data_IF_276195553431
#
_entry.id   IF_276195553431
#
_cell.length_a   1.000
_cell.length_b   1.000
_cell.length_c   1.000
_cell.angle_alpha   90.00
_cell.angle_beta   90.00
_cell.angle_gamma   90.00
#
_symmetry.space_group_name_H-M   'P 1'
#
loop_
_entity.id
_entity.type
_entity.pdbx_description
1 polymer ?
#
# COMPACT_ATOMS: atom_id res chain seq x y z
N UNK A 1 -57.66 9.55 -21.36
CA UNK A 1 -57.32 8.73 -20.21
C UNK A 1 -55.82 8.55 -20.51
N UNK A 2 -55.07 8.97 -19.51
CA UNK A 2 -53.90 9.22 -18.90
C UNK A 2 -53.12 8.20 -18.35
N UNK A 3 -52.28 7.69 -18.92
CA UNK A 3 -51.16 6.98 -18.79
C UNK A 3 -49.93 7.67 -17.88
N UNK A 4 -49.64 7.47 -16.68
CA UNK A 4 -49.19 7.94 -15.99
C UNK A 4 -47.36 6.98 -16.08
N UNK A 5 -46.05 6.82 -16.93
CA UNK A 5 -45.16 6.50 -16.72
C UNK A 5 -44.15 6.89 -15.18
N UNK A 6 -43.97 5.85 -14.37
CA UNK A 6 -43.31 6.46 -13.69
C UNK A 6 -42.09 5.56 -13.32
N UNK A 7 -41.09 6.84 -14.04
CA UNK A 7 -39.66 6.52 -13.61
C UNK A 7 -38.88 6.62 -12.71
N UNK A 8 -38.56 5.15 -12.15
CA UNK A 8 -38.15 4.90 -10.78
C UNK A 8 -36.62 5.91 -10.86
N UNK A 9 -36.38 6.24 -10.06
CA UNK A 9 -35.11 7.26 -9.71
C UNK A 9 -34.10 5.90 -9.25
N UNK A 10 -33.12 5.46 -9.71
CA UNK A 10 -31.88 4.89 -9.67
C UNK A 10 -31.10 6.21 -8.89
N UNK A 11 -31.31 6.54 -7.12
CA UNK A 11 -30.24 7.02 -6.50
C UNK A 11 -29.44 6.70 -5.57
N UNK A 12 -28.31 6.95 -5.95
CA UNK A 12 -26.88 7.15 -5.10
C UNK A 12 -27.26 5.52 -4.07
N UNK A 13 -26.30 4.69 -4.27
CA UNK A 13 -25.57 3.84 -3.04
C UNK A 13 -24.10 4.08 -2.95
N UNK A 14 -23.52 4.81 -2.17
CA UNK A 14 -22.21 5.10 -2.54
C UNK A 14 -21.81 6.17 -1.60
N UNK A 15 -22.27 6.51 -0.08
CA UNK A 15 -21.62 7.28 0.85
C UNK A 15 -22.29 6.75 2.27
N UNK A 16 -22.00 5.33 2.96
CA UNK A 16 -22.37 5.33 3.77
C UNK A 16 -21.36 3.63 4.79
N UNK A 17 -19.88 4.35 4.63
CA UNK A 17 -18.93 3.62 5.41
C UNK A 17 -17.73 4.40 6.02
N UNK A 18 -17.95 5.77 6.04
CA UNK A 18 -17.16 6.42 6.84
C UNK A 18 -17.35 7.08 8.08
N UNK A 19 -18.42 6.74 8.59
CA UNK A 19 -18.95 7.85 9.95
C UNK A 19 -19.19 6.39 10.88
N UNK A 20 -18.86 5.49 11.51
CA UNK A 20 -19.20 4.76 12.02
C UNK A 20 -17.11 4.58 13.37
N UNK A 21 -16.64 5.33 12.98
CA UNK A 21 -15.58 5.01 13.74
C UNK A 21 -15.37 6.50 14.81
N UNK A 22 -16.30 7.12 14.78
CA UNK A 22 -16.67 8.79 15.66
C UNK A 22 -17.25 8.83 16.84
N UNK A 23 -18.11 7.63 17.18
CA UNK A 23 -18.89 7.66 18.19
C UNK A 23 -18.75 7.27 19.57
N UNK A 24 -17.14 6.32 19.56
CA UNK A 24 -16.67 6.40 20.97
C UNK A 24 -16.08 7.04 21.29
N UNK A 25 -16.17 8.05 22.07
CA UNK A 25 -15.23 9.29 23.21
C UNK A 25 -14.11 8.82 23.55
N UNK A 26 -13.40 7.54 22.82
CA UNK A 26 -11.46 7.71 22.67
C UNK A 26 -10.95 9.41 22.50
N UNK A 27 -10.93 9.77 22.82
CA UNK A 27 -10.16 11.03 22.90
C UNK A 27 -8.61 10.97 22.22
N UNK A 28 -8.38 10.93 20.62
CA UNK A 28 -7.15 10.24 20.12
C UNK A 28 -5.89 10.98 20.76
N UNK A 29 -5.94 10.27 22.43
CA UNK A 29 -4.63 10.61 22.68
C UNK A 29 -3.08 10.59 21.84
N UNK A 30 -2.48 11.72 21.77
CA UNK A 30 -1.46 11.76 20.83
C UNK A 30 -0.15 10.92 20.85
N UNK A 31 -0.32 9.74 20.30
CA UNK A 31 0.59 8.65 20.52
C UNK A 31 2.40 8.92 21.06
N UNK A 32 2.36 7.94 21.72
CA UNK A 32 3.78 8.23 22.33
C UNK A 32 5.04 8.28 21.30
N UNK A 33 5.10 7.57 20.17
CA UNK A 33 6.10 7.47 19.35
C UNK A 33 6.62 8.56 18.76
N UNK A 34 7.50 8.25 18.28
CA UNK A 34 8.56 9.77 17.90
C UNK A 34 8.31 9.79 16.15
N UNK A 35 8.58 11.20 15.75
CA UNK A 35 8.20 10.83 14.35
C UNK A 35 8.79 10.46 13.19
N UNK A 36 8.39 9.95 12.31
CA UNK A 36 8.68 9.17 11.55
C UNK A 36 8.58 7.27 11.42
N UNK A 37 8.93 7.18 13.02
CA UNK A 37 8.50 5.91 13.58
C UNK A 37 7.23 4.66 13.10
N UNK A 38 6.61 5.36 12.92
CA UNK A 38 5.19 4.45 11.54
C UNK A 38 5.62 4.13 10.43
N UNK A 39 6.51 4.90 9.60
CA UNK A 39 6.95 4.52 8.16
C UNK A 39 5.50 5.66 7.60
N UNK A 40 5.43 5.19 6.29
CA UNK A 40 4.53 6.08 5.64
C UNK A 40 3.24 5.09 5.28
N UNK A 41 1.83 5.61 4.28
CA UNK A 41 1.10 4.06 4.55
C UNK A 41 1.47 3.37 3.35
N UNK A 42 1.70 2.36 2.78
CA UNK A 42 1.72 1.74 1.91
C UNK A 42 0.22 1.61 0.71
N UNK A 43 0.82 1.78 -0.48
CA UNK A 43 -0.53 1.47 -1.28
C UNK A 43 -1.96 0.50 -0.93
N UNK A 44 -1.42 -0.78 -0.88
CA UNK A 44 -2.22 -1.17 0.01
C UNK A 44 -2.63 -1.35 1.22
N UNK A 45 -2.70 -0.51 1.86
CA UNK A 45 -3.11 0.50 3.32
C UNK A 45 -1.98 -0.25 4.23
N UNK A 46 -1.25 -1.14 4.06
CA UNK A 46 -0.64 -1.68 5.00
C UNK A 46 0.21 -0.20 6.06
N UNK A 47 1.08 0.15 6.94
CA UNK A 47 2.13 1.14 7.45
C UNK A 47 3.58 0.32 7.12
N UNK A 48 4.38 1.09 6.19
CA UNK A 48 5.69 0.93 5.50
C UNK A 48 5.64 2.19 4.64
N UNK A 49 6.65 1.43 3.64
CA UNK A 49 7.19 2.12 2.95
C UNK A 49 5.80 2.89 1.84
N UNK A 50 6.07 3.45 0.57
CA UNK A 50 5.35 3.16 -0.62
C UNK A 50 4.52 2.31 -0.85
N UNK A 51 5.57 1.11 -2.05
CA UNK A 51 5.72 0.12 -2.33
C UNK A 51 5.56 -0.97 -1.70
N UNK A 52 6.42 -1.24 -0.50
CA UNK A 52 6.34 -2.39 0.62
C UNK A 52 6.17 -2.05 1.60
N UNK A 53 5.29 -3.48 2.28
CA UNK A 53 5.17 -2.78 3.77
C UNK A 53 6.08 -3.43 4.60
N UNK A 54 6.25 -2.32 5.62
CA UNK A 54 7.05 -2.51 6.39
C UNK A 54 7.08 -3.26 7.45
N UNK A 55 7.45 -4.12 8.67
CA UNK A 55 7.36 -5.11 9.75
C UNK A 55 6.71 -3.60 10.69
N UNK A 56 6.99 -1.83 10.33
CA UNK A 56 6.38 -1.54 11.70
C UNK A 56 4.71 -1.70 11.56
N UNK A 57 4.16 -0.83 12.63
CA UNK A 57 2.94 -0.99 12.98
C UNK A 57 2.37 0.64 12.84
N UNK A 58 1.59 1.00 11.99
CA UNK A 58 0.62 1.83 11.71
C UNK A 58 0.36 3.19 12.62
N UNK A 59 0.28 4.36 12.67
CA UNK A 59 -0.30 5.30 13.60
C UNK A 59 1.25 5.43 14.60
N UNK A 60 0.31 6.55 15.85
CA UNK A 60 1.67 6.95 16.25
C UNK A 60 1.78 5.96 18.14
N UNK A 61 0.67 5.34 18.17
CA UNK A 61 0.23 4.37 19.45
C UNK A 61 1.01 3.33 20.03
N UNK A 62 2.05 3.73 21.15
CA UNK A 62 2.86 2.92 21.67
C UNK A 62 2.26 1.55 22.02
N UNK A 63 3.24 0.68 23.00
CA UNK A 63 2.52 -1.08 23.54
C UNK A 63 1.27 -0.61 24.47
N UNK A 64 0.73 0.18 24.61
CA UNK A 64 -0.60 0.03 25.43
C UNK A 64 -1.73 1.27 24.71
N UNK A 65 -1.30 1.92 24.05
CA UNK A 65 -2.26 2.62 23.07
C UNK A 65 -2.46 2.21 21.38
N UNK A 66 -3.04 3.15 21.13
CA UNK A 66 -4.25 2.40 19.83
C UNK A 66 -3.73 4.04 18.89
N UNK A 67 -3.28 3.37 17.42
CA UNK A 67 -2.78 4.48 16.50
C UNK A 67 -3.30 3.86 15.41
N UNK A 68 -3.62 5.31 14.67
CA UNK A 68 -4.79 5.02 13.09
C UNK A 68 -3.61 6.03 12.15
N UNK A 69 -4.17 5.96 10.97
CA UNK A 69 -3.27 6.43 9.92
C UNK A 69 -4.73 6.53 8.98
N UNK A 70 -4.58 7.56 8.22
CA UNK A 70 -5.64 7.68 6.67
C UNK A 70 -4.81 8.70 5.69
N UNK A 71 -4.99 8.08 4.87
CA UNK A 71 -3.87 8.71 3.69
C UNK A 71 -4.30 8.74 2.24
N UNK A 72 -4.30 9.39 1.60
CA UNK A 72 -4.14 8.83 -0.16
C UNK A 72 -3.56 10.02 -1.04
N UNK A 73 -3.07 8.74 -1.92
CA UNK A 73 -2.08 8.87 -2.93
C UNK A 73 -2.64 8.97 -4.43
N UNK A 74 -1.98 9.73 -5.01
CA UNK A 74 -2.17 9.93 -6.28
C UNK A 74 -0.92 8.81 -7.34
N UNK A 75 -1.20 8.08 -8.54
CA UNK A 75 0.43 7.72 -9.38
C UNK A 75 -0.27 8.23 -10.73
N UNK A 76 0.49 9.19 -11.34
CA UNK A 76 0.44 9.00 -13.19
C UNK A 76 1.46 8.68 -13.98
N UNK A 77 1.25 7.67 -14.83
CA UNK A 77 2.07 7.66 -15.56
C UNK A 77 2.44 8.22 -16.51
N UNK A 78 3.33 8.06 -17.36
CA UNK A 78 3.73 8.02 -18.64
C UNK A 78 2.97 8.16 -19.82
N UNK A 79 2.27 6.81 -19.74
CA UNK A 79 1.11 6.13 -20.52
C UNK A 79 -0.09 6.57 -19.99
N UNK A 80 -0.35 7.83 -19.60
CA UNK A 80 -1.37 8.12 -19.26
C UNK A 80 -2.10 7.52 -18.57
N UNK A 81 -1.94 6.43 -17.46
CA UNK A 81 -2.51 5.57 -16.64
C UNK A 81 -2.59 6.09 -15.39
N UNK A 82 -3.75 6.10 -14.59
CA UNK A 82 -3.86 7.50 -13.46
C UNK A 82 -4.53 6.57 -12.32
N UNK A 83 -3.32 5.76 -11.22
CA UNK A 83 -4.26 5.13 -9.91
C UNK A 83 -4.15 6.11 -8.86
N UNK A 84 -5.53 6.29 -8.48
CA UNK A 84 -5.76 6.93 -7.13
C UNK A 84 -6.06 5.55 -5.96
N UNK A 85 -5.77 6.52 -4.89
CA UNK A 85 -5.82 5.44 -3.44
C UNK A 85 -6.02 6.09 -2.12
N UNK A 86 -7.35 5.64 -1.78
CA UNK A 86 -7.30 6.10 -0.39
C UNK A 86 -7.71 4.62 0.68
N UNK A 87 -6.92 4.96 1.88
CA UNK A 87 -7.08 3.78 2.56
C UNK A 87 -7.21 4.84 3.86
N UNK A 88 -7.07 3.58 5.35
CA UNK A 88 -6.96 4.12 6.61
C UNK A 88 -6.34 2.60 7.35
N UNK A 89 -5.63 2.78 8.40
CA UNK A 89 -4.95 1.45 8.82
C UNK A 89 -4.96 1.98 10.67
N UNK A 90 -5.48 0.99 11.61
CA UNK A 90 -5.88 1.16 12.86
C UNK A 90 -4.53 0.30 13.07
N UNK A 91 -3.67 0.59 14.23
CA UNK A 91 -2.31 0.18 14.83
C UNK A 91 -2.74 -0.36 16.56
N UNK A 92 -3.30 -1.26 16.76
CA UNK A 92 -3.26 -1.39 18.67
C UNK A 92 -2.09 -2.21 19.19
N UNK A 93 -1.81 -1.15 20.72
CA UNK A 93 -0.20 -1.85 20.93
C UNK A 93 0.72 -1.87 20.56
N UNK A 94 1.02 -1.31 19.20
CA UNK A 94 2.01 -1.08 18.46
C UNK A 94 2.44 -2.54 17.94
N UNK A 95 1.54 -3.61 17.64
CA UNK A 95 1.52 -5.16 18.02
C UNK A 95 0.47 -5.89 16.26
N UNK A 96 -1.01 -4.80 16.75
CA UNK A 96 -1.73 -5.85 15.64
C UNK A 96 -2.41 -3.99 14.46
N UNK A 97 -2.29 -4.38 13.54
CA UNK A 97 -2.73 -3.64 12.65
C UNK A 97 -3.68 -4.15 11.74
N UNK A 98 -4.60 -3.33 11.38
CA UNK A 98 -6.17 -3.78 10.48
C UNK A 98 -5.92 -2.09 9.78
N UNK A 99 -5.76 -2.73 8.29
CA UNK A 99 -6.09 -1.58 7.21
C UNK A 99 -6.92 -2.08 6.20
N UNK A 100 -7.67 -0.63 5.99
CA UNK A 100 -8.40 -0.99 4.14
C UNK A 100 -7.83 0.22 3.35
N UNK A 101 -7.88 0.07 2.08
CA UNK A 101 -7.81 0.66 1.23
C UNK A 101 -8.62 0.22 -0.43
N UNK A 102 -8.86 1.83 -0.87
CA UNK A 102 -9.55 1.45 -1.99
C UNK A 102 -8.83 2.45 -3.10
N UNK A 103 -8.55 1.38 -4.58
CA UNK A 103 -8.24 1.41 -5.42
C UNK A 103 -8.97 2.14 -6.81
N UNK A 104 -8.76 3.24 -7.40
CA UNK A 104 -9.43 3.47 -8.67
C UNK A 104 -8.66 3.94 -9.82
N UNK A 105 -8.03 2.91 -10.59
CA UNK A 105 -7.27 3.11 -11.69
C UNK A 105 -7.87 3.13 -12.97
N UNK A 106 -7.59 3.83 -13.90
CA UNK A 106 -7.99 4.42 -14.82
C UNK A 106 -7.30 4.07 -16.12
N UNK A 107 -7.45 3.08 -17.04
CA UNK A 107 -6.94 3.13 -18.05
C UNK A 107 -6.90 4.09 -18.96
N UNK A 108 -5.44 4.16 -19.71
CA UNK A 108 -5.43 5.58 -20.59
C UNK A 108 -5.91 4.87 -22.28
N UNK A 109 -5.86 5.74 -22.92
CA UNK A 109 -5.99 5.06 -24.37
C UNK A 109 -5.77 3.41 -24.89
N UNK A 110 -5.41 2.42 -23.88
CA UNK A 110 -5.41 1.81 -24.06
C UNK A 110 -6.40 0.63 -24.25
N UNK A 111 -7.42 1.15 -23.16
CA UNK A 111 -9.01 0.69 -23.03
C UNK A 111 -9.38 2.38 -22.64
N UNK A 112 -10.15 2.98 -23.43
CA UNK A 112 -10.53 4.30 -23.41
C UNK A 112 -12.47 4.10 -22.49
N UNK A 113 -12.13 5.15 -21.26
CA UNK A 113 -13.11 5.33 -20.65
C UNK A 113 -13.07 3.95 -19.33
N UNK A 114 -12.70 3.17 -19.46
CA UNK A 114 -12.50 1.94 -18.62
C UNK A 114 -12.06 2.49 -16.88
N UNK A 115 -12.19 2.03 -16.05
CA UNK A 115 -11.91 2.00 -14.70
C UNK A 115 -11.65 1.10 -14.08
N UNK A 116 -10.73 0.46 -13.10
CA UNK A 116 -10.68 -0.66 -12.54
C UNK A 116 -10.68 -0.53 -11.06
N UNK A 117 -11.73 -0.80 -10.51
CA UNK A 117 -11.37 -0.82 -9.11
C UNK A 117 -11.31 -1.89 -8.36
N UNK A 118 -10.24 -1.41 -6.59
CA UNK A 118 -10.29 -2.93 -6.31
C UNK A 118 -10.03 -2.48 -5.03
N UNK A 119 -10.68 -3.36 -3.97
CA UNK A 119 -10.75 -3.10 -2.74
C UNK A 119 -9.60 -4.07 -2.42
N UNK A 120 -9.20 -3.54 -0.90
CA UNK A 120 -7.89 -4.58 -0.30
C UNK A 120 -8.13 -4.03 1.56
N UNK A 121 -8.36 -5.84 2.08
CA UNK A 121 -8.38 -5.26 3.62
C UNK A 121 -7.03 -6.07 4.09
N UNK A 122 -6.40 -5.51 4.86
CA UNK A 122 -5.06 -6.12 5.46
C UNK A 122 -5.20 -5.88 7.34
N UNK A 123 -4.22 -7.17 7.41
CA UNK A 123 -3.88 -7.60 8.97
C UNK A 123 -2.39 -7.81 8.57
N UNK A 124 -1.95 -7.59 9.95
CA UNK A 124 -0.24 -7.49 10.16
C UNK A 124 -0.49 -7.69 11.70
N UNK A 125 0.65 -8.68 11.82
CA UNK A 125 0.68 -8.76 13.48
C UNK A 125 2.55 -8.33 13.43
N UNK A 126 2.75 -7.91 14.54
CA UNK A 126 4.20 -7.22 14.97
C UNK A 126 4.32 -9.04 15.84
N UNK A 127 5.39 -9.50 15.69
CA UNK A 127 5.60 -11.29 15.95
C UNK A 127 6.88 -10.93 16.73
N UNK A 128 8.08 -10.08 16.59
CA UNK A 128 9.38 -9.91 17.28
C UNK A 128 9.92 -8.87 17.27
N UNK A 129 10.90 -8.34 18.27
CA UNK A 129 11.71 -7.31 18.00
C UNK A 129 11.34 -5.87 17.83
N UNK A 130 11.90 -4.96 17.98
CA UNK A 130 11.70 -3.62 17.98
C UNK A 130 12.48 -3.18 16.22
N UNK A 131 12.40 -2.47 15.83
CA UNK A 131 13.31 -2.12 14.53
C UNK A 131 14.00 -0.97 14.84
N UNK A 132 13.57 0.22 16.05
CA UNK A 132 14.24 1.37 16.39
C UNK A 132 14.89 1.43 17.92
N UNK A 133 13.70 0.65 18.90
CA UNK A 133 14.38 0.70 20.03
C UNK A 133 15.80 -0.20 20.17
N UNK A 134 15.45 -1.41 20.00
CA UNK A 134 16.21 -2.96 20.09
C UNK A 134 17.64 -2.34 19.25
N UNK A 135 18.28 -1.05 19.77
CA UNK A 135 19.70 -0.88 18.68
C UNK A 135 20.87 -1.80 19.14
N UNK A 136 20.66 -2.38 20.31
CA UNK A 136 21.67 -3.37 21.08
C UNK A 136 22.13 -4.97 20.83
N UNK A 137 20.53 -4.90 19.70
CA UNK A 137 20.48 -6.39 19.31
C UNK A 137 20.77 -6.19 17.99
N UNK A 138 21.32 -7.19 16.91
CA UNK A 138 21.13 -7.51 15.80
C UNK A 138 19.99 -7.45 14.94
N UNK A 139 18.82 -8.21 15.50
CA UNK A 139 17.40 -8.67 15.39
C UNK A 139 16.88 -7.81 14.63
N UNK A 140 16.10 -7.69 13.39
CA UNK A 140 15.01 -6.80 13.07
C UNK A 140 13.78 -7.17 13.54
N UNK A 141 12.97 -6.29 13.74
CA UNK A 141 11.49 -5.86 14.15
C UNK A 141 10.94 -7.27 13.00
N UNK A 142 9.87 -8.41 13.28
CA UNK A 142 9.28 -9.11 12.34
C UNK A 142 8.14 -9.18 12.38
N UNK A 143 7.79 -9.04 11.40
CA UNK A 143 5.61 -9.13 11.39
C UNK A 143 5.44 -10.00 9.76
N UNK A 144 4.09 -10.94 10.71
CA UNK A 144 3.24 -11.41 9.44
C UNK A 144 2.34 -10.72 9.18
N UNK A 145 1.61 -10.94 7.98
CA UNK A 145 0.32 -10.17 7.20
C UNK A 145 -0.13 -11.12 6.22
N UNK A 146 -1.01 -10.32 6.10
CA UNK A 146 -2.69 -10.71 5.21
C UNK A 146 -3.03 -9.28 4.27
N UNK A 147 -2.94 -9.45 3.44
CA UNK A 147 -4.08 -8.45 2.71
C UNK A 147 -4.94 -9.35 1.45
N UNK A 148 -5.98 -9.30 1.77
CA UNK A 148 -7.06 -9.98 0.65
C UNK A 148 -7.36 -9.09 -0.07
N UNK A 149 -7.85 -9.33 -1.76
CA UNK A 149 -7.82 -8.24 -2.57
C UNK A 149 -8.98 -8.59 -3.44
N UNK A 150 -9.75 -7.47 -3.55
CA UNK A 150 -11.19 -8.17 -4.51
C UNK A 150 -11.09 -6.89 -5.67
N UNK A 151 -11.21 -7.51 -6.81
CA UNK A 151 -11.29 -6.60 -8.24
C UNK A 151 -12.87 -6.44 -8.46
N UNK A 152 -13.02 -5.20 -8.23
CA UNK A 152 -14.64 -5.55 -8.59
C UNK A 152 -15.17 -5.48 -9.69
N UNK A 153 -13.88 -4.90 -11.11
CA UNK A 153 -14.13 -5.00 -12.64
C UNK A 153 -13.68 -6.21 -12.94
N UNK A 154 -13.37 -7.34 -12.67
CA UNK A 154 -12.46 -8.57 -12.89
C UNK A 154 -13.02 -8.98 -14.26
N UNK A 155 -14.46 -8.93 -14.58
CA UNK A 155 -14.96 -9.73 -16.04
C UNK A 155 -14.32 -8.50 -17.40
N UNK A 156 -14.03 -7.30 -16.93
CA UNK A 156 -13.77 -6.36 -18.44
C UNK A 156 -12.49 -6.68 -18.61
N UNK A 157 -11.09 -6.45 -18.45
CA UNK A 157 -9.79 -6.19 -18.67
C UNK A 157 -8.96 -7.31 -17.99
N UNK A 158 -9.01 -7.40 -17.14
CA UNK A 158 -8.43 -9.21 -15.98
C UNK A 158 -8.34 -10.22 -16.81
N UNK A 159 -9.92 -10.19 -17.23
CA UNK A 159 -10.42 -11.80 -17.47
C UNK A 159 -10.18 -11.78 -19.00
N UNK A 160 -10.21 -10.89 -19.74
CA UNK A 160 -9.55 -11.00 -21.14
C UNK A 160 -8.50 -11.08 -21.20
N UNK A 161 -7.30 -10.76 -20.53
CA UNK A 161 -5.90 -10.87 -20.61
C UNK A 161 -5.55 -12.04 -19.99
N UNK A 162 -6.48 -13.25 -19.56
CA UNK A 162 -6.24 -14.59 -19.25
C UNK A 162 -5.77 -14.96 -17.72
N UNK A 163 -6.35 -13.62 -16.66
CA UNK A 163 -6.67 -13.78 -15.23
C UNK A 163 -7.95 -14.59 -14.55
N UNK A 164 -7.41 -15.52 -14.22
CA UNK A 164 -8.43 -16.37 -13.59
C UNK A 164 -9.63 -15.87 -12.63
N UNK A 165 -8.90 -15.04 -11.69
CA UNK A 165 -9.67 -14.81 -10.69
C UNK A 165 -9.71 -13.27 -10.42
N UNK A 166 -11.31 -13.32 -9.94
CA UNK A 166 -11.11 -11.36 -9.34
C UNK A 166 -10.64 -11.25 -8.00
N UNK A 167 -10.61 -11.79 -7.11
CA UNK A 167 -9.90 -11.69 -5.71
C UNK A 167 -9.25 -12.97 -5.39
N UNK A 168 -7.87 -12.75 -4.51
CA UNK A 168 -7.14 -13.26 -3.85
C UNK A 168 -6.23 -12.73 -2.23
N UNK A 169 -5.87 -13.82 -1.65
CA UNK A 169 -5.17 -13.53 -0.89
C UNK A 169 -3.80 -12.92 -0.79
N UNK A 170 -2.68 -12.12 -0.58
CA UNK A 170 -1.44 -12.39 -0.50
C UNK A 170 -1.34 -12.44 1.04
N UNK A 171 0.53 -13.47 1.13
CA UNK A 171 0.48 -13.22 2.69
C UNK A 171 1.85 -12.85 2.68
N UNK A 172 2.35 -11.93 3.34
CA UNK A 172 3.97 -11.31 3.90
C UNK A 172 4.41 -11.69 4.94
N UNK A 173 5.59 -11.61 5.08
CA UNK A 173 6.60 -11.33 6.04
C UNK A 173 7.73 -10.29 5.98
N UNK A 174 7.90 -9.39 6.91
CA UNK A 174 8.64 -8.33 6.82
C UNK A 174 9.72 -8.51 8.13
N UNK A 175 10.59 -7.94 7.33
CA UNK A 175 11.80 -7.45 8.54
C UNK A 175 11.91 -6.32 8.45
N UNK A 176 11.88 -5.22 9.53
CA UNK A 176 12.50 -3.94 9.79
C UNK A 176 13.86 -3.75 10.99
N UNK A 177 14.58 -3.19 10.27
CA UNK A 177 15.68 -2.37 10.87
C UNK A 177 16.20 -1.21 10.74
N UNK A 178 15.88 0.23 11.75
CA UNK A 178 16.25 0.93 12.18
C UNK A 178 18.09 0.74 12.49
N UNK A 179 18.93 1.64 12.21
CA UNK A 179 20.19 1.85 13.40
C UNK A 179 20.34 3.48 12.71
N UNK A 180 20.89 3.92 14.20
CA UNK A 180 20.72 5.29 14.52
C UNK A 180 21.84 5.84 14.58
N UNK A 181 22.20 6.74 13.47
CA UNK A 181 23.47 7.42 13.16
C UNK A 181 24.29 6.70 12.25
N UNK A 182 24.26 5.24 11.78
CA UNK A 182 24.39 4.49 10.71
C UNK A 182 25.43 4.87 9.87
N UNK A 183 24.59 5.89 9.05
CA UNK A 183 25.42 6.69 7.65
C UNK A 183 25.14 7.73 8.03
N UNK A 184 26.48 8.19 7.87
CA UNK A 184 27.64 9.44 8.24
C UNK A 184 26.49 10.30 9.43
N UNK A 185 26.26 9.48 10.66
CA UNK A 185 25.64 10.42 11.57
C UNK A 185 24.31 10.60 11.48
N UNK A 186 24.21 9.95 10.80
CA UNK A 186 22.52 9.33 10.24
C UNK A 186 21.58 8.29 10.40
N UNK A 187 20.30 8.44 10.86
CA UNK A 187 19.37 7.23 10.57
C UNK A 187 19.61 6.42 9.72
N UNK A 188 19.63 4.90 9.17
CA UNK A 188 19.91 4.41 8.12
C UNK A 188 18.21 3.37 8.58
N UNK A 189 17.35 3.21 7.60
CA UNK A 189 16.40 2.34 7.15
C UNK A 189 17.06 1.18 6.06
N UNK A 190 16.40 -0.13 6.91
CA UNK A 190 16.46 -1.07 5.73
C UNK A 190 14.79 -2.00 6.42
N UNK A 191 14.22 -2.62 4.99
CA UNK A 191 13.23 -3.87 4.98
C UNK A 191 13.66 -4.79 4.13
N UNK A 192 13.10 -5.79 4.86
CA UNK A 192 12.93 -6.87 3.35
C UNK A 192 11.59 -7.67 3.45
N UNK A 193 10.98 -7.56 2.76
CA UNK A 193 9.75 -8.45 2.92
C UNK A 193 9.35 -9.60 1.85
N UNK A 194 9.37 -10.78 2.05
CA UNK A 194 8.95 -11.74 1.30
C UNK A 194 7.49 -12.27 0.97
N UNK A 195 6.87 -11.78 -0.08
CA UNK A 195 5.55 -11.97 0.00
C UNK A 195 5.08 -13.27 -1.09
N UNK A 196 4.18 -14.15 -0.34
CA UNK A 196 3.45 -15.20 -1.44
C UNK A 196 2.16 -14.27 -1.98
N UNK A 197 2.03 -14.60 -3.48
CA UNK A 197 1.35 -13.71 -4.53
C UNK A 197 1.07 -14.49 -5.35
N UNK A 198 -0.57 -14.46 -5.84
CA UNK A 198 -0.76 -14.86 -7.73
C UNK A 198 -0.95 -13.63 -8.20
N UNK A 199 -1.04 -12.32 -7.37
CA UNK A 199 -1.47 -10.71 -8.29
C UNK A 199 -0.76 -10.18 -9.48
N UNK A 200 -1.68 -9.98 -10.52
CA UNK A 200 -0.96 -9.61 -11.76
C UNK A 200 -1.06 -8.25 -11.53
N UNK A 201 -0.18 -7.20 -11.57
CA UNK A 201 0.00 -5.51 -11.33
C UNK A 201 -0.91 -5.52 -10.21
N UNK A 202 0.31 -6.04 -9.48
CA UNK A 202 -0.16 -5.73 -7.78
C UNK A 202 -1.64 -6.07 -7.55
N UNK A 203 -2.64 -6.91 -8.83
CA UNK A 203 -3.99 -7.33 -8.71
C UNK A 203 -5.11 -6.24 -9.64
N UNK A 204 -4.26 -5.77 -9.84
CA UNK A 204 -5.48 -4.61 -11.21
C UNK A 204 -5.28 -4.93 -12.27
N UNK A 205 -4.51 -6.44 -12.86
CA UNK A 205 -4.53 -7.00 -13.99
C UNK A 205 -5.58 -8.43 -13.26
N UNK A 206 -6.41 -8.72 -12.14
CA UNK A 206 -6.83 -9.72 -11.42
C UNK A 206 -5.27 -10.60 -11.09
N UNK A 207 -5.59 -12.23 -10.68
CA UNK A 207 -5.21 -13.24 -9.98
C UNK A 207 -4.76 -13.88 -10.63
N UNK A 208 -3.51 -14.73 -10.41
CA UNK A 208 -3.34 -16.19 -11.64
C UNK A 208 -3.47 -15.79 -12.97
N UNK A 209 -3.22 -16.78 -14.01
CA UNK A 209 -3.04 -16.64 -15.19
C UNK A 209 -2.86 -17.73 -16.02
N UNK A 210 -3.15 -17.67 -17.58
CA UNK A 210 -2.60 -19.04 -18.16
C UNK A 210 -0.94 -19.65 -17.51
N UNK A 211 -0.22 -18.59 -17.59
CA UNK A 211 1.25 -19.37 -17.12
C UNK A 211 1.31 -19.79 -16.01
N UNK A 212 0.42 -19.95 -14.98
CA UNK A 212 0.30 -20.33 -13.78
C UNK A 212 -0.77 -19.47 -12.85
N UNK A 213 -1.35 -20.51 -11.90
CA UNK A 213 -2.40 -19.91 -10.76
C UNK A 213 -1.85 -20.64 -9.36
N UNK A 214 -0.87 -21.19 -9.06
CA UNK A 214 0.32 -20.89 -7.64
C UNK A 214 0.76 -19.31 -7.29
N UNK A 215 0.42 -19.39 -5.53
CA UNK A 215 1.30 -18.11 -5.20
C UNK A 215 2.48 -18.62 -5.68
N UNK A 216 3.20 -17.53 -5.78
CA UNK A 216 4.84 -17.41 -6.11
C UNK A 216 5.21 -16.50 -4.43
N UNK A 217 6.33 -16.96 -4.54
CA UNK A 217 7.07 -16.20 -3.19
C UNK A 217 7.92 -15.45 -3.59
N UNK A 218 8.04 -13.74 -3.66
CA UNK A 218 8.38 -12.82 -4.17
C UNK A 218 9.25 -12.31 -3.52
N UNK A 219 10.37 -11.23 -3.89
CA UNK A 219 10.95 -10.26 -2.77
C UNK A 219 10.93 -9.03 -2.63
N UNK A 220 10.36 -8.32 -2.19
CA UNK A 220 10.30 -7.04 -1.79
C UNK A 220 11.28 -6.18 -1.07
N UNK A 221 12.08 -4.95 -0.94
CA UNK A 221 12.60 -4.46 -0.10
C UNK A 221 13.15 -2.67 -0.35
N UNK A 222 12.91 -2.29 0.58
CA UNK A 222 13.41 -0.77 1.08
C UNK A 222 14.50 -0.51 1.83
N UNK A 223 15.32 0.73 1.45
CA UNK A 223 16.23 1.19 2.25
C UNK A 223 15.90 2.67 1.94
N UNK A 224 15.96 3.48 3.16
CA UNK A 224 16.15 5.09 3.68
C UNK A 224 16.79 5.73 4.68
N UNK A 225 17.42 6.76 4.00
CA UNK A 225 18.36 7.50 5.38
C UNK A 225 17.39 8.93 5.72
N UNK A 226 17.45 9.40 6.92
CA UNK A 226 16.90 10.27 7.37
C UNK A 226 18.32 11.09 7.75
N UNK A 227 17.60 12.34 6.64
CA UNK A 227 18.75 13.44 6.35
C UNK A 227 18.80 14.22 7.32
N UNK A 228 17.54 14.43 7.49
CA UNK A 228 17.04 15.45 8.79
C UNK A 228 15.82 14.58 9.54
N UNK A 229 15.97 14.82 11.15
CA UNK A 229 14.59 14.02 11.52
C UNK A 229 12.99 14.12 11.21
N UNK A 230 12.87 15.24 10.25
CA UNK A 230 11.54 15.25 9.47
C UNK A 230 11.87 14.54 7.96
N UNK A 231 13.10 14.57 7.34
CA UNK A 231 13.05 13.99 6.12
C UNK A 231 13.91 12.70 5.90
N UNK A 232 13.27 12.10 4.65
CA UNK A 232 13.56 10.91 4.30
C UNK A 232 14.02 10.78 2.98
N UNK A 233 14.98 10.29 2.50
CA UNK A 233 15.60 9.65 1.00
C UNK A 233 15.43 8.14 1.15
N UNK A 234 14.60 7.95 0.03
CA UNK A 234 15.15 6.19 0.06
C UNK A 234 14.88 5.79 -1.23
N UNK A 235 14.91 4.56 -1.85
CA UNK A 235 14.13 3.66 -2.43
C UNK A 235 13.96 2.03 -1.95
N UNK A 236 12.77 2.08 -2.90
CA UNK A 236 11.79 0.80 -2.58
C UNK A 236 12.38 -0.33 -4.12
N UNK A 237 12.11 -1.75 -4.23
CA UNK A 237 11.91 -2.54 -5.52
C UNK A 237 11.13 -3.54 -4.83
N UNK A 238 10.16 -4.05 -5.77
CA UNK A 238 9.13 -5.01 -5.54
C UNK A 238 8.75 -5.88 -6.90
N UNK A 239 8.98 -7.16 -6.72
CA UNK A 239 9.16 -7.98 -7.89
C UNK A 239 7.53 -8.47 -7.88
N UNK A 240 7.45 -8.42 -9.05
CA UNK A 240 5.91 -9.19 -9.43
C UNK A 240 6.18 -10.31 -10.20
N UNK A 241 5.29 -11.53 -9.85
CA UNK A 241 5.63 -12.78 -11.00
C UNK A 241 4.63 -12.59 -12.18
N UNK A 242 4.96 -13.18 -12.92
CA UNK A 242 4.69 -13.09 -14.74
C UNK A 242 4.05 -13.96 -15.40
N UNK A 243 2.84 -13.88 -14.95
CA UNK A 243 1.47 -15.20 -15.04
C UNK A 243 0.76 -14.92 -16.18
N UNK A 244 0.81 -13.91 -16.56
CA UNK A 244 -0.22 -13.71 -18.18
C UNK A 244 0.65 -13.87 -19.19
N UNK A 245 0.39 -14.16 -20.30
CA UNK A 245 1.23 -14.54 -21.49
C UNK A 245 0.83 -13.44 -22.47
N UNK A 246 -0.42 -13.14 -22.22
CA UNK A 246 -0.76 -11.03 -22.82
C UNK A 246 0.81 -10.56 -22.62
N UNK A 247 1.41 -10.47 -21.84
CA UNK A 247 2.18 -9.12 -21.80
C UNK A 247 3.36 -10.02 -21.07
N UNK A 248 4.62 -9.40 -21.30
CA UNK A 248 5.53 -9.63 -20.07
C UNK A 248 5.33 -8.87 -18.81
N UNK A 249 5.22 -9.37 -17.42
CA UNK A 249 5.40 -8.49 -16.11
C UNK A 249 6.78 -8.25 -15.79
N UNK A 250 7.42 -7.04 -14.93
CA UNK A 250 8.13 -6.27 -14.86
C UNK A 250 8.08 -6.19 -13.22
N UNK A 251 9.48 -6.14 -12.83
CA UNK A 251 9.37 -5.41 -11.13
C UNK A 251 9.17 -3.98 -11.19
N UNK A 252 8.64 -3.32 -9.93
CA UNK A 252 8.19 -2.03 -9.89
C UNK A 252 9.73 -1.79 -8.86
N UNK A 253 10.10 -0.13 -8.96
CA UNK A 253 11.08 -0.11 -8.25
C UNK A 253 10.94 1.85 -8.09
N UNK A 254 11.44 2.93 -6.95
CA UNK A 254 10.88 3.41 -6.70
C UNK A 254 12.16 4.26 -6.08
N UNK A 255 12.59 5.90 -6.31
CA UNK A 255 13.16 6.19 -5.13
C UNK A 255 12.17 7.71 -4.87
N UNK A 256 12.20 7.46 -3.47
CA UNK A 256 10.97 8.69 -3.39
C UNK A 256 12.10 9.80 -1.94
N UNK A 257 11.23 10.84 -1.51
CA UNK A 257 11.63 11.37 -0.59
C UNK A 257 10.03 11.66 0.44
N UNK A 258 10.63 11.11 1.91
CA UNK A 258 9.25 11.52 2.87
C UNK A 258 9.30 12.31 3.67
N UNK A 259 8.81 13.60 3.76
CA UNK A 259 8.80 14.70 4.68
C UNK A 259 7.64 14.61 5.54
N UNK A 260 8.29 14.85 6.94
CA UNK A 260 7.41 14.79 8.05
C UNK A 260 7.11 16.35 8.66
N UNK A 261 6.46 17.08 8.35
CA UNK A 261 6.38 18.67 8.47
C UNK A 261 5.56 18.72 9.50
N UNK A 262 4.52 17.71 10.33
CA UNK A 262 4.02 17.69 11.93
C UNK A 262 4.58 16.44 11.62
N UNK A 263 3.97 16.00 13.33
CA UNK A 263 4.03 14.75 13.64
C UNK A 263 3.05 13.80 13.45
N UNK A 264 1.40 14.56 13.15
CA UNK A 264 0.68 13.78 12.39
C UNK A 264 0.34 13.98 10.95
N UNK A 265 1.38 14.22 10.06
CA UNK A 265 1.58 14.36 8.82
C UNK A 265 2.93 14.25 7.96
N UNK A 266 2.57 13.31 7.01
CA UNK A 266 3.73 12.73 6.35
C UNK A 266 3.47 13.35 4.83
N UNK A 267 4.13 14.10 3.69
CA UNK A 267 4.10 13.88 2.55
C UNK A 267 5.14 12.92 1.90
N UNK A 268 4.84 12.59 0.80
CA UNK A 268 5.47 11.54 0.12
C UNK A 268 5.41 11.68 -1.64
N UNK A 269 6.54 11.98 -2.17
CA UNK A 269 7.20 12.32 -3.46
C UNK A 269 8.29 11.13 -3.65
N UNK A 270 7.53 10.60 -5.05
CA UNK A 270 8.53 9.01 -5.70
C UNK A 270 8.58 9.43 -7.21
N UNK A 271 10.06 8.99 -7.42
CA UNK A 271 10.11 9.17 -8.95
C UNK A 271 9.95 7.57 -9.15
N UNK A 272 8.99 6.96 -9.73
CA UNK A 272 8.59 4.87 -9.79
C UNK A 272 7.99 4.58 -11.27
N UNK A 273 9.15 3.60 -11.01
CA UNK A 273 8.93 2.44 -12.78
C UNK A 273 8.03 1.86 -11.98
N UNK A 274 7.01 1.28 -13.29
CA UNK A 274 6.24 0.12 -13.24
C UNK A 274 6.39 -0.45 -13.71
N UNK A 275 7.23 -0.38 -15.03
CA UNK A 275 7.67 -1.58 -16.05
C UNK A 275 6.60 -1.71 -16.93
N UNK A 276 6.11 -2.89 -17.49
CA UNK A 276 5.01 -2.96 -18.68
C UNK A 276 4.01 -3.21 -17.95
N UNK A 277 3.09 -2.07 -18.51
CA UNK A 277 1.54 -1.64 -17.54
C UNK A 277 1.02 -2.78 -19.45
N UNK A 278 -0.31 -3.42 -19.27
CA UNK A 278 -0.74 -3.64 -20.47
C UNK A 278 0.03 -3.48 -21.68
N UNK A 279 1.29 -4.32 -22.05
CA UNK A 279 1.90 -3.52 -23.30
C UNK A 279 2.13 -2.29 -23.47
N UNK A 280 2.26 -1.32 -22.37
CA UNK A 280 3.06 -0.40 -22.46
C UNK A 280 4.19 -0.58 -21.79
N UNK A 281 5.28 -0.89 -22.26
CA UNK A 281 6.69 -0.84 -21.33
C UNK A 281 7.07 0.47 -20.86
N UNK A 282 7.94 0.40 -20.12
CA UNK A 282 8.75 1.83 -19.09
C UNK A 282 7.79 2.49 -18.92
N UNK A 283 6.82 1.94 -17.63
CA UNK A 283 5.80 3.01 -17.25
C UNK A 283 6.54 3.75 -15.81
N UNK A 284 7.09 5.00 -16.16
CA UNK A 284 7.83 5.69 -15.64
C UNK A 284 6.46 6.91 -14.62
N UNK A 285 6.43 7.13 -13.47
CA UNK A 285 5.24 7.69 -12.82
C UNK A 285 5.49 8.12 -11.76
N UNK A 286 5.19 9.58 -11.77
CA UNK A 286 4.94 10.59 -10.32
C UNK A 286 3.95 9.83 -9.80
N UNK A 287 4.77 9.49 -8.19
CA UNK A 287 3.64 9.32 -6.83
C UNK A 287 3.91 10.47 -5.96
N UNK A 288 2.55 10.59 -5.89
CA UNK A 288 2.35 12.00 -4.46
C UNK A 288 1.34 11.11 -3.66
N UNK A 289 1.94 11.19 -2.20
CA UNK A 289 0.61 10.70 -1.03
C UNK A 289 1.03 11.66 0.02
N UNK A 290 -0.61 11.34 0.82
CA UNK A 290 -0.44 12.38 2.06
C UNK A 290 -0.93 11.59 2.91
N UNK A 291 -0.39 11.33 4.18
CA UNK A 291 -1.12 10.42 5.41
C UNK A 291 -1.37 12.01 6.72
N UNK A 292 -2.19 11.49 7.37
CA UNK A 292 -2.42 11.98 8.74
C UNK A 292 -2.88 10.45 10.16
N UNK A 293 -1.62 10.79 10.75
CA UNK A 293 -1.37 9.62 11.15
C UNK A 293 -1.28 10.14 13.04
N UNK A 294 -1.80 9.43 14.29
CA UNK A 294 -2.72 9.44 15.12
C UNK A 294 -1.65 8.36 16.26
#
# INVERSE_FOLDING_TARGET
MTGLTVRALSMYRGTAVLCIALTSGAVAQAGDRLLATSGVSQVEGAGGGGLAPWALITGLGSSDQVGASAYVTHIRTQGDFNLNIQGAAVGVNNRVEVSMSRWSFKFSDTVPGETARMNILGVKVRVAGDAVYDQDLPWPQLSIGAQHKHHEDFAAVPQALGATRGSDTDYYLSLTKVWLGAAWGRNLLANLTLRATRANQFGLLGFGGDRGDRHSVVPEWSAAVLLRDDLALGAEWRAKPDRLSAFREENAWDVFVAWFPHRHVSLTAAWLELGNIANKPDQRSLYLSAQLAF
#
